data_IF_568339960675
#
_entry.id   IF_568339960675
#
_cell.length_a   1.000
_cell.length_b   1.000
_cell.length_c   1.000
_cell.angle_alpha   90.00
_cell.angle_beta   90.00
_cell.angle_gamma   90.00
#
_symmetry.space_group_name_H-M   'P 1'
#
loop_
_entity.id
_entity.type
_entity.pdbx_description
1 polymer ?
#
# COMPACT_ATOMS: atom_id res chain seq x y z
N UNK A 1 26.89 27.40 3.11
CA UNK A 1 25.33 27.78 3.25
C UNK A 1 25.25 28.73 3.81
N UNK A 2 24.42 29.92 3.28
CA UNK A 2 24.31 31.10 3.11
C UNK A 2 23.44 31.39 4.89
N UNK A 3 24.40 32.43 5.40
CA UNK A 3 24.12 33.15 6.43
C UNK A 3 22.49 33.27 7.49
N UNK A 4 21.90 33.35 6.65
CA UNK A 4 20.40 33.34 7.11
C UNK A 4 19.96 31.64 7.30
N UNK A 5 20.47 30.48 7.64
CA UNK A 5 19.53 29.51 7.09
C UNK A 5 19.82 28.93 8.53
N UNK A 6 19.45 28.73 9.82
CA UNK A 6 19.64 28.35 10.66
C UNK A 6 20.32 27.05 10.55
N UNK A 7 21.60 26.90 11.30
CA UNK A 7 22.08 25.44 11.19
C UNK A 7 23.01 24.67 12.58
N UNK A 8 23.06 23.40 12.80
CA UNK A 8 24.05 23.05 13.89
C UNK A 8 24.89 22.28 12.98
N UNK A 9 26.01 22.46 13.35
CA UNK A 9 27.27 21.25 13.00
C UNK A 9 26.85 19.90 12.72
N UNK A 10 27.04 19.26 11.56
CA UNK A 10 26.88 17.97 11.66
C UNK A 10 28.14 17.21 12.53
N UNK A 11 27.49 16.13 13.42
CA UNK A 11 28.56 15.62 14.47
C UNK A 11 29.61 14.31 13.68
N UNK A 12 30.57 14.67 14.44
CA UNK A 12 31.60 13.82 13.85
C UNK A 12 31.32 12.34 13.71
N UNK A 13 31.47 11.36 12.84
CA UNK A 13 31.62 9.84 12.88
C UNK A 13 31.94 9.58 14.40
N UNK A 14 32.12 7.64 13.76
CA UNK A 14 32.46 6.81 15.32
C UNK A 14 32.38 7.58 16.49
N UNK A 15 30.28 8.00 16.58
CA UNK A 15 29.96 8.13 18.22
C UNK A 15 30.14 6.67 18.73
N UNK A 16 29.76 6.91 20.26
CA UNK A 16 29.75 5.61 21.26
C UNK A 16 27.95 5.88 21.14
N UNK A 17 27.72 4.53 20.58
CA UNK A 17 26.01 3.90 20.96
C UNK A 17 26.08 2.97 21.84
N UNK A 18 25.13 2.87 22.35
CA UNK A 18 24.45 1.71 23.23
C UNK A 18 24.55 0.65 23.04
N UNK A 19 24.22 0.29 21.87
CA UNK A 19 23.79 -1.03 20.84
C UNK A 19 25.16 -1.62 20.77
N UNK A 20 26.37 -1.01 20.77
CA UNK A 20 27.75 -1.47 20.09
C UNK A 20 28.05 -3.07 20.95
N UNK A 21 28.74 -3.86 20.08
CA UNK A 21 29.05 -3.83 18.61
C UNK A 21 27.95 -4.06 17.68
N UNK A 22 28.22 -3.35 16.50
CA UNK A 22 27.10 -3.61 15.86
C UNK A 22 27.78 -5.19 14.85
N UNK A 23 26.64 -5.90 15.05
CA UNK A 23 26.63 -7.57 14.27
C UNK A 23 25.67 -7.83 13.06
N UNK A 24 25.11 -6.93 12.57
CA UNK A 24 24.45 -7.01 10.90
C UNK A 24 25.58 -7.00 10.26
N UNK A 25 24.87 -7.34 8.83
CA UNK A 25 25.77 -7.68 7.64
C UNK A 25 25.52 -6.26 6.79
N UNK A 26 24.88 -5.37 6.79
CA UNK A 26 24.49 -3.97 6.31
C UNK A 26 24.91 -3.08 7.90
N UNK A 27 25.39 -1.72 6.93
CA UNK A 27 24.98 -0.54 7.79
C UNK A 27 25.11 0.39 6.95
N UNK A 28 24.14 1.39 6.68
CA UNK A 28 23.57 2.24 5.98
C UNK A 28 24.80 3.17 5.96
N UNK A 29 23.86 4.40 4.68
CA UNK A 29 25.21 5.90 4.36
C UNK A 29 24.88 7.08 5.59
N UNK A 30 23.90 6.85 6.20
CA UNK A 30 23.52 7.54 7.70
C UNK A 30 24.53 7.11 8.64
N UNK A 31 24.96 8.19 9.69
CA UNK A 31 26.32 8.04 10.20
C UNK A 31 25.71 7.21 11.86
N UNK A 32 26.31 6.18 12.35
CA UNK A 32 25.86 5.89 13.97
C UNK A 32 25.93 7.13 14.41
N UNK A 33 24.76 6.67 15.61
CA UNK A 33 24.57 7.42 16.74
C UNK A 33 24.95 8.95 17.05
N UNK A 34 24.86 9.75 15.56
CA UNK A 34 25.23 11.27 15.43
C UNK A 34 24.60 11.93 16.29
N UNK A 35 22.97 10.93 16.64
CA UNK A 35 21.90 12.36 16.66
C UNK A 35 21.93 12.00 18.20
N UNK A 36 21.67 10.89 18.77
CA UNK A 36 22.06 10.00 19.55
C UNK A 36 22.68 9.05 20.51
N UNK A 37 22.89 8.72 21.66
CA UNK A 37 23.47 7.95 21.74
C UNK A 37 22.70 6.08 22.07
N UNK A 38 21.31 5.89 21.70
CA UNK A 38 20.30 4.80 21.52
C UNK A 38 19.90 4.52 20.56
N UNK A 39 20.33 5.22 19.40
CA UNK A 39 19.56 5.00 18.18
C UNK A 39 20.69 5.08 17.19
N UNK A 40 21.52 3.98 16.80
CA UNK A 40 22.22 4.39 15.33
C UNK A 40 21.85 5.05 14.28
N UNK A 41 21.10 4.81 13.16
CA UNK A 41 20.70 5.69 12.67
C UNK A 41 19.48 6.16 12.39
N UNK A 42 19.30 7.62 12.65
CA UNK A 42 18.06 7.87 13.65
C UNK A 42 16.81 8.43 12.40
N UNK A 43 17.53 8.91 11.60
CA UNK A 43 16.32 9.36 10.57
C UNK A 43 15.82 8.03 9.87
N UNK A 44 16.77 7.26 9.50
CA UNK A 44 15.98 5.87 9.33
C UNK A 44 15.52 5.10 10.07
N UNK A 45 15.72 5.15 11.73
CA UNK A 45 15.16 5.31 12.59
C UNK A 45 13.13 5.88 12.24
N UNK A 46 12.90 6.95 12.49
CA UNK A 46 12.04 7.43 12.73
C UNK A 46 10.86 7.81 11.15
N UNK A 47 11.68 7.52 10.59
CA UNK A 47 10.65 7.40 8.64
C UNK A 47 10.16 5.64 9.07
N UNK A 48 10.58 4.90 9.84
CA UNK A 48 9.83 4.08 9.75
C UNK A 48 8.68 3.80 11.28
N UNK A 49 8.31 5.05 11.08
CA UNK A 49 7.28 5.35 12.41
C UNK A 49 5.75 5.80 11.16
N UNK A 50 5.76 5.71 9.97
CA UNK A 50 5.22 5.96 9.46
C UNK A 50 4.47 4.77 8.48
N UNK A 51 5.30 3.69 8.88
CA UNK A 51 4.76 2.56 8.58
C UNK A 51 4.03 2.23 9.84
N UNK A 52 4.29 2.21 11.03
CA UNK A 52 3.48 1.98 12.28
C UNK A 52 2.32 2.78 11.86
N UNK A 53 1.74 3.60 11.42
CA UNK A 53 0.81 4.54 11.72
C UNK A 53 -0.13 4.35 10.67
N UNK A 54 0.72 3.90 9.14
CA UNK A 54 -0.35 3.81 8.48
C UNK A 54 -1.13 2.07 8.28
N UNK A 55 -0.18 1.31 9.08
CA UNK A 55 -0.70 -0.27 9.20
C UNK A 55 -2.05 -0.14 10.41
N UNK A 56 -1.71 0.50 11.12
CA UNK A 56 -3.04 1.35 11.96
C UNK A 56 -4.23 2.13 11.33
N UNK A 57 -3.71 2.94 10.66
CA UNK A 57 -5.20 3.03 10.13
C UNK A 57 -5.48 2.29 9.30
N UNK A 58 -4.64 1.42 8.36
CA UNK A 58 -5.17 0.46 7.32
C UNK A 58 -5.91 -0.98 7.91
N UNK A 59 -5.71 -1.76 8.95
CA UNK A 59 -6.13 -2.30 9.86
C UNK A 59 -7.45 -1.49 11.16
N UNK A 60 -7.64 -0.77 11.23
CA UNK A 60 -8.94 0.50 11.14
C UNK A 60 -9.53 0.62 10.56
N UNK A 61 -9.65 0.54 9.27
CA UNK A 61 -10.15 0.95 8.03
C UNK A 61 -10.87 -0.58 7.63
N UNK A 62 -10.07 -1.71 7.66
CA UNK A 62 -10.64 -3.16 6.85
C UNK A 62 -11.81 -3.26 8.33
N UNK A 63 -11.14 -3.31 9.93
CA UNK A 63 -12.51 -3.62 10.67
C UNK A 63 -13.83 -2.64 10.31
N UNK A 64 -13.32 -1.30 10.49
CA UNK A 64 -14.85 0.08 10.25
C UNK A 64 -15.82 -0.29 9.37
N UNK A 65 -14.89 -1.01 7.98
CA UNK A 65 -15.33 -1.32 6.43
C UNK A 65 -16.15 -1.95 5.95
N UNK A 66 -15.68 -3.33 7.07
CA UNK A 66 -15.92 -4.65 6.84
C UNK A 66 -15.09 -5.42 5.62
N UNK A 67 -14.49 -5.40 5.38
CA UNK A 67 -13.08 -5.91 4.61
C UNK A 67 -12.39 -7.01 4.60
N UNK A 68 -12.20 -8.14 3.79
CA UNK A 68 -11.73 -9.66 4.07
C UNK A 68 -10.86 -9.53 5.27
N UNK A 69 -10.82 -10.08 6.04
CA UNK A 69 -10.09 -10.16 6.97
C UNK A 69 -7.97 -10.90 6.59
N UNK A 70 -8.20 -11.15 5.86
CA UNK A 70 -7.07 -11.35 4.87
C UNK A 70 -5.80 -10.33 5.22
N UNK A 71 -6.59 -8.91 4.80
CA UNK A 71 -6.16 -7.28 4.50
C UNK A 71 -5.47 -6.84 5.86
N UNK A 72 -6.62 -7.17 7.12
CA UNK A 72 -5.93 -7.01 8.46
C UNK A 72 -4.73 -7.77 8.68
N UNK A 73 -4.84 -8.96 8.36
CA UNK A 73 -3.35 -9.96 8.51
C UNK A 73 -2.46 -9.47 7.64
N UNK A 74 -2.29 -8.96 6.36
CA UNK A 74 -1.48 -7.67 5.31
C UNK A 74 -0.95 -6.65 6.15
N UNK A 75 -1.77 -6.28 6.85
CA UNK A 75 -1.96 -5.06 7.35
C UNK A 75 -0.51 -5.14 8.71
N UNK A 76 -1.04 -6.37 9.29
CA UNK A 76 -0.28 -6.72 10.57
C UNK A 76 1.51 -6.78 9.87
N UNK A 77 1.43 -7.65 8.33
CA UNK A 77 2.52 -7.75 7.89
C UNK A 77 3.44 -6.41 7.89
N UNK A 78 2.79 -5.91 7.17
CA UNK A 78 3.29 -4.38 6.72
C UNK A 78 3.68 -3.75 7.93
N UNK A 79 2.75 -3.60 9.33
CA UNK A 79 3.32 -3.28 10.52
C UNK A 79 4.57 -3.58 11.09
N UNK A 80 4.72 -5.11 10.84
CA UNK A 80 6.03 -6.42 11.34
C UNK A 80 7.46 -5.40 10.27
N UNK A 81 7.13 -5.37 9.01
CA UNK A 81 8.10 -5.15 8.13
C UNK A 81 8.15 -3.67 8.92
N UNK A 82 7.85 -2.25 9.19
CA UNK A 82 8.00 -1.24 9.55
C UNK A 82 8.58 -1.05 11.08
N UNK A 83 8.10 -2.03 11.77
CA UNK A 83 8.61 -2.01 13.26
C UNK A 83 9.86 -3.01 13.13
N UNK A 84 10.23 -3.85 12.68
CA UNK A 84 11.36 -4.26 12.46
C UNK A 84 12.34 -3.87 11.57
N UNK A 85 12.32 -3.01 10.93
CA UNK A 85 12.99 -1.87 10.18
C UNK A 85 13.05 -0.65 11.77
N UNK A 86 12.44 -0.12 12.19
CA UNK A 86 13.04 0.42 12.66
C UNK A 86 13.28 -0.16 13.93
N UNK A 87 13.52 -1.48 14.66
CA UNK A 87 14.75 -2.14 15.52
C UNK A 87 15.62 -2.19 14.78
N UNK A 88 15.60 -2.74 13.56
CA UNK A 88 16.97 -2.46 12.92
C UNK A 88 17.71 -1.59 12.88
N UNK A 89 17.37 -0.19 12.40
CA UNK A 89 18.06 0.98 12.55
C UNK A 89 18.54 1.52 13.70
N UNK A 90 17.53 1.39 14.56
CA UNK A 90 17.89 1.62 16.19
C UNK A 90 19.34 0.94 16.43
N UNK A 91 19.40 -0.13 16.33
CA UNK A 91 20.18 -1.17 17.17
C UNK A 91 21.18 -2.21 16.25
N UNK A 92 21.21 -2.06 14.93
CA UNK A 92 22.14 -2.77 13.89
C UNK A 92 22.55 -4.34 14.25
N UNK A 93 21.83 -4.73 14.68
CA UNK A 93 22.28 -6.07 15.02
C UNK A 93 21.39 -7.33 14.20
N UNK A 94 21.87 -7.80 13.61
CA UNK A 94 21.38 -9.33 12.90
C UNK A 94 20.16 -10.12 13.20
N UNK A 95 19.70 -10.01 14.68
CA UNK A 95 18.30 -10.24 14.07
C UNK A 95 17.42 -9.77 13.98
N UNK A 96 17.37 -8.41 14.24
CA UNK A 96 16.67 -7.32 13.91
C UNK A 96 16.61 -6.88 12.10
N UNK A 97 18.11 -7.19 11.87
CA UNK A 97 18.07 -7.14 10.44
C UNK A 97 17.15 -8.34 9.40
N UNK A 98 17.00 -9.55 10.24
CA UNK A 98 16.44 -10.50 9.95
C UNK A 98 14.80 -10.20 9.84
N UNK A 99 14.54 -9.71 10.78
CA UNK A 99 13.20 -9.40 10.82
C UNK A 99 12.77 -8.31 9.88
N UNK A 100 13.44 -7.08 9.79
CA UNK A 100 13.09 -6.19 8.89
C UNK A 100 12.93 -6.94 7.42
N UNK A 101 14.25 -7.58 6.88
CA UNK A 101 14.23 -7.90 5.36
C UNK A 101 13.30 -8.96 5.31
N UNK A 102 13.31 -10.33 6.15
CA UNK A 102 12.54 -11.42 5.96
C UNK A 102 10.96 -10.96 6.07
N UNK A 103 10.68 -10.46 7.16
CA UNK A 103 9.21 -9.92 6.73
C UNK A 103 8.48 -9.00 5.67
N UNK A 104 9.67 -8.13 4.77
CA UNK A 104 8.98 -7.84 3.40
C UNK A 104 8.74 -8.68 2.42
N UNK A 105 9.32 -10.19 2.73
CA UNK A 105 9.26 -11.41 1.76
C UNK A 105 7.84 -12.43 2.60
N UNK A 106 7.71 -12.55 3.88
CA UNK A 106 6.59 -12.63 4.52
C UNK A 106 5.29 -11.96 4.44
N UNK A 107 5.13 -10.93 4.25
CA UNK A 107 3.97 -9.78 3.89
C UNK A 107 3.94 -10.09 2.20
N UNK A 108 4.89 -9.90 1.45
CA UNK A 108 4.48 -10.48 0.14
C UNK A 108 3.93 -11.23 -0.33
N UNK A 109 4.20 -12.65 0.32
CA UNK A 109 3.58 -14.07 0.64
C UNK A 109 2.59 -14.23 0.72
N UNK A 110 1.99 -13.35 1.82
CA UNK A 110 0.87 -13.40 2.74
C UNK A 110 -0.66 -12.35 1.26
N UNK A 111 0.52 -11.58 0.31
CA UNK A 111 -0.40 -11.03 -0.70
C UNK A 111 -1.01 -11.76 -1.77
N UNK A 112 0.22 -12.63 -2.13
CA UNK A 112 0.20 -13.84 -2.92
C UNK A 112 -0.66 -14.63 -2.94
N UNK A 113 -0.79 -15.35 -1.37
CA UNK A 113 -2.28 -15.55 -1.04
C UNK A 113 -3.73 -15.21 -0.83
N UNK A 114 -3.29 -14.03 -0.67
CA UNK A 114 -4.76 -13.31 -0.72
C UNK A 114 -5.54 -13.23 -2.45
N UNK A 115 -4.42 -12.80 -3.05
CA UNK A 115 -4.27 -13.03 -4.94
C UNK A 115 -4.96 -14.21 -5.30
N UNK A 116 -3.58 -15.26 -4.78
CA UNK A 116 -3.67 -16.96 -5.34
C UNK A 116 -4.92 -17.73 -5.11
N UNK A 117 -5.24 -17.32 -4.07
CA UNK A 117 -6.31 -18.43 -2.73
C UNK A 117 -7.90 -17.88 -3.55
N UNK A 118 -8.17 -16.94 -3.93
CA UNK A 118 -9.13 -16.22 -4.22
C UNK A 118 -10.09 -16.88 -4.86
N UNK A 119 -11.49 -17.06 -4.82
CA UNK A 119 -12.32 -18.51 -5.41
C UNK A 119 -11.88 -19.42 -5.70
N UNK A 120 -10.92 -19.94 -4.72
CA UNK A 120 -10.39 -21.22 -5.01
C UNK A 120 -10.92 -22.38 -4.00
N UNK A 121 -11.02 -23.34 -4.51
CA UNK A 121 -12.02 -24.69 -3.36
C UNK A 121 -10.62 -24.94 -2.30
N UNK A 122 -10.88 -25.02 -0.92
CA UNK A 122 -10.57 -25.31 0.35
C UNK A 122 -9.07 -25.59 0.14
N UNK A 123 -9.35 -27.04 -0.61
CA UNK A 123 -7.59 -28.36 -0.69
C UNK A 123 -6.83 -27.19 -1.67
N UNK A 124 -6.82 -26.23 -2.38
CA UNK A 124 -5.97 -25.48 -3.32
C UNK A 124 -5.77 -24.46 -2.12
N UNK A 125 -6.47 -23.42 -1.51
CA UNK A 125 -5.76 -22.68 -0.92
C UNK A 125 -5.07 -23.33 0.70
N UNK A 126 -5.14 -24.48 1.16
CA UNK A 126 -4.59 -24.99 2.03
C UNK A 126 -3.28 -25.38 1.26
N UNK A 127 -3.31 -26.32 0.04
CA UNK A 127 -1.79 -26.64 -0.65
C UNK A 127 -1.31 -25.23 -1.03
N UNK A 128 -1.63 -23.89 -1.01
CA UNK A 128 -1.03 -22.63 -1.39
C UNK A 128 -0.86 -22.04 -0.26
N UNK A 129 -1.20 -22.01 0.84
CA UNK A 129 -0.45 -22.18 2.06
C UNK A 129 0.41 -22.67 2.67
N UNK A 130 0.54 -23.89 2.47
CA UNK A 130 1.19 -24.90 3.43
C UNK A 130 2.78 -24.36 2.07
N UNK A 131 2.60 -24.35 0.66
CA UNK A 131 3.94 -24.09 -0.14
C UNK A 131 4.60 -22.98 0.12
N UNK A 132 3.57 -21.56 0.25
CA UNK A 132 4.30 -20.33 0.65
C UNK A 132 4.90 -20.53 2.27
N UNK A 133 4.31 -20.99 2.97
CA UNK A 133 5.01 -21.62 4.46
C UNK A 133 6.42 -22.10 4.52
N UNK A 134 6.46 -23.35 3.46
CA UNK A 134 7.72 -24.06 3.02
C UNK A 134 8.64 -23.14 2.34
N UNK A 135 8.25 -22.12 1.08
CA UNK A 135 9.06 -21.00 0.65
C UNK A 135 9.26 -20.40 1.41
N UNK A 136 8.83 -19.42 2.40
CA UNK A 136 9.23 -18.58 3.21
C UNK A 136 10.12 -19.10 4.12
N UNK A 137 10.18 -20.50 4.48
CA UNK A 137 11.06 -21.51 5.57
C UNK A 137 12.09 -21.64 4.89
N UNK A 138 12.44 -21.78 3.87
CA UNK A 138 13.34 -22.24 3.01
C UNK A 138 14.51 -20.88 2.22
N UNK A 139 13.72 -19.73 1.98
CA UNK A 139 14.05 -18.48 1.86
C UNK A 139 14.86 -18.38 3.18
N UNK A 140 14.48 -18.00 4.10
CA UNK A 140 15.06 -17.86 5.70
C UNK A 140 16.04 -18.63 5.64
N UNK A 141 15.87 -19.74 5.67
CA UNK A 141 17.56 -20.84 5.88
C UNK A 141 18.25 -20.02 5.15
N UNK A 142 17.77 -20.41 3.88
CA UNK A 142 19.51 -19.88 3.24
C UNK A 142 19.66 -18.95 2.94
N UNK A 143 18.80 -17.70 3.14
CA UNK A 143 19.49 -16.21 3.76
C UNK A 143 19.98 -16.02 4.96
N UNK A 144 20.08 -16.84 5.49
CA UNK A 144 20.58 -16.95 6.94
C UNK A 144 22.05 -18.05 6.79
N UNK A 145 21.86 -18.93 6.14
CA UNK A 145 22.99 -19.63 5.88
C UNK A 145 23.91 -18.33 5.34
N UNK A 146 23.85 -17.85 3.66
CA UNK A 146 24.57 -16.70 3.29
C UNK A 146 24.70 -16.06 3.59
N UNK A 147 23.77 -14.96 4.22
CA UNK A 147 23.91 -13.64 4.65
C UNK A 147 24.28 -12.38 3.57
N UNK A 148 23.68 -12.99 2.08
CA UNK A 148 24.14 -11.81 1.22
C UNK A 148 22.75 -11.31 0.94
N UNK A 149 22.77 -10.14 1.35
CA UNK A 149 21.13 -9.03 1.01
C UNK A 149 21.37 -9.30 -0.37
N UNK A 150 21.78 -9.56 -1.43
CA UNK A 150 21.84 -9.42 -2.69
C UNK A 150 20.83 -10.16 -3.16
N UNK A 151 20.98 -11.51 -2.42
CA UNK A 151 20.00 -12.71 -3.11
C UNK A 151 18.23 -12.33 -2.22
N UNK A 152 18.34 -11.58 -1.08
CA UNK A 152 17.39 -11.26 -0.58
C UNK A 152 16.33 -10.06 -1.38
N UNK A 153 17.09 -8.97 -2.02
CA UNK A 153 16.75 -7.95 -2.75
C UNK A 153 16.06 -8.79 -4.12
N UNK A 154 16.34 -9.76 -4.68
CA UNK A 154 16.19 -10.68 -5.82
C UNK A 154 14.92 -11.35 -5.94
N UNK A 155 15.00 -12.14 -4.72
CA UNK A 155 13.55 -12.82 -4.26
C UNK A 155 12.54 -11.62 -4.23
N UNK A 156 12.81 -10.68 -3.27
CA UNK A 156 11.81 -10.17 -3.23
C UNK A 156 11.46 -8.85 -4.29
N UNK A 157 12.29 -9.07 -5.47
CA UNK A 157 11.72 -8.02 -6.58
C UNK A 157 11.24 -8.85 -7.55
N UNK A 158 11.66 -10.11 -7.77
CA UNK A 158 10.84 -11.02 -8.86
C UNK A 158 9.24 -11.55 -8.50
N UNK A 159 9.11 -11.54 -6.49
CA UNK A 159 8.08 -11.93 -5.86
C UNK A 159 7.36 -11.14 -6.28
N UNK A 160 7.38 -9.45 -5.70
CA UNK A 160 6.63 -8.27 -5.65
C UNK A 160 6.07 -8.04 -7.69
N UNK A 161 7.23 -8.26 -8.68
CA UNK A 161 6.93 -8.28 -9.89
C UNK A 161 5.83 -9.30 -10.15
N UNK A 162 6.13 -10.35 -10.07
CA UNK A 162 4.71 -11.30 -10.31
C UNK A 162 3.51 -11.03 -9.72
N UNK A 163 3.13 -10.89 -8.22
CA UNK A 163 2.22 -10.47 -7.72
C UNK A 163 1.22 -9.42 -8.41
N UNK A 164 2.02 -8.52 -8.59
CA UNK A 164 1.67 -6.96 -9.19
C UNK A 164 1.16 -7.49 -10.34
N UNK A 165 1.91 -7.62 -11.57
CA UNK A 165 1.67 -8.25 -12.58
C UNK A 165 0.19 -9.16 -13.08
N UNK A 166 0.44 -9.98 -11.95
CA UNK A 166 -0.80 -11.30 -11.74
C UNK A 166 -1.92 -10.17 -11.30
N UNK A 167 -1.94 -9.58 -10.57
CA UNK A 167 -3.09 -8.46 -9.79
C UNK A 167 -3.68 -7.87 -11.32
N UNK A 168 -2.47 -6.85 -11.98
CA UNK A 168 -3.18 -6.25 -12.95
C UNK A 168 -4.38 -6.91 -13.84
N UNK A 169 -3.68 -8.28 -14.78
CA UNK A 169 -4.03 -9.22 -15.33
C UNK A 169 -5.39 -9.25 -14.77
N UNK A 170 -5.27 -9.63 -13.45
CA UNK A 170 -7.00 -9.59 -12.67
C UNK A 170 -7.77 -8.75 -12.96
N UNK A 171 -7.44 -8.05 -12.40
CA UNK A 171 -8.06 -6.65 -12.40
C UNK A 171 -8.75 -6.09 -14.26
N UNK A 172 -8.01 -6.03 -14.78
CA UNK A 172 -8.04 -6.16 -16.58
C UNK A 172 -9.40 -7.03 -17.23
N UNK A 173 -9.20 -8.32 -16.71
CA UNK A 173 -9.69 -9.26 -16.79
C UNK A 173 -11.33 -8.96 -16.36
N UNK A 174 -12.16 -8.85 -14.98
CA UNK A 174 -12.58 -8.19 -14.24
C UNK A 174 -13.34 -6.70 -14.91
N UNK A 175 -12.90 -6.15 -14.96
CA UNK A 175 -13.35 -4.62 -15.78
C UNK A 175 -13.30 -4.29 -16.93
N UNK A 176 -12.43 -4.72 -17.75
CA UNK A 176 -12.57 -4.54 -19.09
C UNK A 176 -13.83 -4.88 -20.13
N UNK A 177 -14.37 -4.37 -20.47
CA UNK A 177 -15.80 -4.74 -21.38
C UNK A 177 -15.29 -5.68 -22.62
N UNK A 178 -14.40 -5.51 -23.39
CA UNK A 178 -13.74 -6.27 -24.26
C UNK A 178 -13.16 -7.52 -23.57
N UNK A 179 -12.55 -7.48 -22.40
CA UNK A 179 -12.41 -9.08 -21.94
C UNK A 179 -13.05 -9.65 -21.32
N UNK A 180 -14.33 -9.42 -20.62
CA UNK A 180 -15.12 -9.79 -19.89
C UNK A 180 -16.54 -9.90 -20.62
N UNK A 181 -16.28 -9.72 -21.93
CA UNK A 181 -17.52 -10.16 -23.23
C UNK A 181 -18.29 -9.67 -22.99
N UNK A 182 -18.36 -8.34 -22.36
CA UNK A 182 -19.25 -7.44 -22.02
C UNK A 182 -19.96 -6.21 -22.94
N UNK A 183 -19.42 -6.48 -24.04
CA UNK A 183 -20.07 -5.46 -25.02
C UNK A 183 -20.85 -5.77 -26.26
N UNK A 184 -21.70 -4.62 -26.26
CA UNK A 184 -23.41 -4.64 -27.27
C UNK A 184 -22.70 -6.06 -28.39
N UNK A 185 -21.86 -5.88 -28.56
CA UNK A 185 -22.00 -7.56 -29.71
C UNK A 185 -21.72 -8.58 -28.76
N UNK A 186 -21.50 -8.89 -27.71
CA UNK A 186 -21.50 -9.99 -27.14
C UNK A 186 -22.81 -9.79 -26.40
N UNK A 187 -23.42 -8.88 -25.91
CA UNK A 187 -25.30 -9.02 -26.17
C UNK A 187 -25.99 -9.54 -26.53
N UNK A 188 -25.78 -9.13 -27.78
CA UNK A 188 -26.47 -9.38 -29.29
C UNK A 188 -26.18 -11.23 -29.43
N UNK A 189 -24.82 -11.24 -29.38
CA UNK A 189 -24.76 -12.87 -29.23
C UNK A 189 -25.28 -13.89 -28.49
N UNK A 190 -25.29 -13.40 -27.19
CA UNK A 190 -26.45 -14.56 -26.04
C UNK A 190 -27.63 -14.33 -26.22
N UNK A 191 -27.80 -13.41 -26.71
CA UNK A 191 -29.77 -12.94 -27.22
C UNK A 191 -30.22 -13.66 -27.96
N UNK A 192 -28.83 -14.32 -29.52
CA UNK A 192 -29.16 -15.08 -30.75
C UNK A 192 -29.19 -16.16 -30.31
N UNK A 193 -28.23 -16.52 -28.87
CA UNK A 193 -28.15 -18.15 -28.72
C UNK A 193 -29.49 -18.68 -27.46
N UNK A 194 -30.10 -17.54 -27.10
CA UNK A 194 -31.15 -17.83 -26.10
C UNK A 194 -30.97 -17.75 -24.61
N UNK A 195 -29.71 -16.74 -24.06
CA UNK A 195 -29.19 -16.95 -23.20
C UNK A 195 -30.11 -15.74 -22.57
N UNK A 196 -30.25 -15.40 -21.37
CA UNK A 196 -30.26 -14.53 -20.25
C UNK A 196 -29.56 -13.46 -20.82
N UNK A 197 -30.26 -12.14 -20.87
CA UNK A 197 -29.18 -10.92 -21.48
C UNK A 197 -29.90 -9.99 -20.61
N UNK A 198 -28.98 -8.82 -19.77
CA UNK A 198 -28.81 -7.59 -19.59
C UNK A 198 -30.14 -6.47 -20.59
N UNK A 199 -30.47 -5.81 -20.15
CA UNK A 199 -30.77 -4.39 -20.77
C UNK A 199 -29.74 -3.53 -21.62
N UNK A 200 -30.23 -3.54 -22.36
CA UNK A 200 -29.39 -2.09 -23.36
C UNK A 200 -28.81 -1.22 -22.57
N UNK A 201 -29.65 -1.03 -21.36
CA UNK A 201 -29.26 0.80 -20.38
C UNK A 201 -28.36 0.07 -19.56
N UNK A 202 -28.61 -1.26 -19.01
CA UNK A 202 -28.01 -1.76 -17.55
C UNK A 202 -26.71 -2.24 -18.22
N UNK A 203 -26.57 -2.58 -19.20
CA UNK A 203 -24.91 -3.02 -19.84
C UNK A 203 -23.87 -1.96 -20.07
N UNK A 204 -24.77 -0.75 -20.47
CA UNK A 204 -24.26 0.48 -21.06
C UNK A 204 -23.72 0.99 -19.54
N UNK A 205 -24.78 1.29 -18.39
CA UNK A 205 -24.20 1.77 -17.47
C UNK A 205 -23.00 1.00 -16.45
N UNK A 206 -23.16 -0.58 -16.44
CA UNK A 206 -22.23 -1.11 -15.66
C UNK A 206 -20.56 -1.13 -16.78
N UNK A 207 -20.53 -1.02 -17.84
CA UNK A 207 -19.03 -1.12 -18.49
C UNK A 207 -18.72 0.26 -18.63
N UNK A 208 -19.77 1.07 -18.22
CA UNK A 208 -18.81 2.77 -17.97
C UNK A 208 -18.49 2.53 -16.58
N UNK A 209 -18.92 2.81 -15.67
CA UNK A 209 -18.86 2.18 -14.53
C UNK A 209 -17.74 1.73 -14.31
N UNK A 210 -17.44 0.32 -14.93
CA UNK A 210 -16.13 -0.58 -14.55
C UNK A 210 -15.03 0.31 -14.95
N UNK A 211 -14.98 1.00 -16.55
CA UNK A 211 -14.15 1.69 -17.28
C UNK A 211 -13.84 2.90 -16.09
N UNK A 212 -14.52 3.78 -15.38
CA UNK A 212 -14.59 4.67 -14.57
C UNK A 212 -13.31 4.02 -13.33
N UNK A 213 -13.77 2.99 -12.75
CA UNK A 213 -13.16 2.21 -12.06
C UNK A 213 -11.77 1.55 -12.65
N UNK A 214 -11.78 0.97 -13.86
CA UNK A 214 -10.23 0.69 -13.79
C UNK A 214 -9.10 1.78 -13.90
N UNK A 215 -9.84 2.77 -15.07
CA UNK A 215 -9.29 3.84 -14.91
C UNK A 215 -8.52 4.43 -13.45
N UNK A 216 -9.24 4.75 -12.26
CA UNK A 216 -8.81 4.89 -11.25
C UNK A 216 -7.55 4.14 -10.72
N UNK A 217 -7.69 2.31 -10.71
CA UNK A 217 -6.99 1.83 -10.45
C UNK A 217 -5.60 1.85 -11.02
N UNK A 218 -5.71 1.80 -12.75
CA UNK A 218 -4.83 2.08 -13.31
C UNK A 218 -3.75 3.45 -12.89
N UNK A 219 -4.48 4.53 -12.28
CA UNK A 219 -3.87 5.46 -11.70
C UNK A 219 -3.25 5.05 -10.69
N UNK A 220 -3.84 4.64 -9.83
CA UNK A 220 -3.21 4.26 -8.12
C UNK A 220 -1.86 3.23 -8.75
N UNK A 221 -2.15 1.98 -9.47
CA UNK A 221 -0.68 1.13 -9.75
C UNK A 221 0.27 1.82 -10.58
N UNK A 222 -0.12 3.05 -11.76
CA UNK A 222 1.14 3.71 -12.26
C UNK A 222 1.82 4.54 -10.91
N UNK A 223 0.80 5.58 -9.94
CA UNK A 223 1.12 6.46 -8.94
C UNK A 223 2.20 5.45 -8.16
N UNK A 224 1.78 3.85 -7.46
CA UNK A 224 2.46 3.70 -6.67
C UNK A 224 3.99 2.86 -7.35
N UNK A 225 3.79 2.23 -8.16
CA UNK A 225 4.68 1.95 -9.31
C UNK A 225 5.83 2.78 -9.08
N UNK A 226 5.26 4.10 -9.44
CA UNK A 226 6.42 5.34 -9.55
C UNK A 226 6.77 5.51 -8.29
N UNK A 227 6.56 5.72 -7.13
CA UNK A 227 6.82 6.13 -6.17
C UNK A 227 7.72 4.88 -5.38
N UNK A 228 7.59 3.62 -5.92
CA UNK A 228 8.12 2.31 -5.27
C UNK A 228 9.79 2.79 -6.37
N UNK A 229 9.48 2.62 -7.94
CA UNK A 229 10.72 3.09 -8.10
C UNK A 229 11.69 4.34 -8.04
N UNK A 230 11.01 5.39 -7.61
CA UNK A 230 11.31 6.60 -7.46
C UNK A 230 12.44 6.14 -5.55
N UNK A 231 11.58 5.54 -4.84
CA UNK A 231 12.56 5.22 -4.10
C UNK A 231 13.87 4.17 -3.66
N UNK A 232 13.43 3.67 -4.61
CA UNK A 232 14.62 2.60 -5.57
C UNK A 232 15.99 3.33 -5.74
N UNK A 233 15.87 4.11 -6.76
CA UNK A 233 16.18 5.56 -7.39
C UNK A 233 17.29 5.72 -6.53
N UNK A 234 16.69 6.55 -5.06
CA UNK A 234 16.97 7.27 -4.29
C UNK A 234 17.68 6.28 -3.25
N UNK A 235 17.51 5.10 -3.39
CA UNK A 235 18.58 3.94 -2.63
C UNK A 235 19.54 3.64 -3.15
N UNK A 236 19.76 3.55 -4.26
CA UNK A 236 20.40 3.21 -4.72
C UNK A 236 21.83 4.42 -5.07
N UNK A 237 21.14 5.53 -5.33
CA UNK A 237 22.15 6.86 -5.40
C UNK A 237 22.60 7.17 -3.73
N UNK A 238 22.12 6.96 -2.61
CA UNK A 238 22.75 6.50 -1.09
C UNK A 238 23.69 5.59 -0.94
N UNK A 239 23.56 4.68 -1.69
CA UNK A 239 24.71 3.27 -1.77
C UNK A 239 25.78 3.71 -2.51
N UNK A 240 25.48 4.70 -3.59
CA UNK A 240 26.97 4.63 -4.49
C UNK A 240 27.60 6.05 -3.97
N UNK A 241 26.63 6.57 -3.68
CA UNK A 241 27.42 8.10 -3.86
C UNK A 241 27.51 8.70 -2.20
N UNK A 242 27.48 7.25 -1.13
CA UNK A 242 27.64 7.85 -0.01
C UNK A 242 28.60 8.44 0.98
N UNK A 243 29.91 8.99 0.63
CA UNK A 243 31.12 9.36 0.90
C UNK A 243 30.24 10.84 0.55
N UNK A 244 30.44 11.22 -1.00
CA UNK A 244 29.57 12.52 -1.29
C UNK A 244 28.59 12.67 -0.64
N UNK A 245 27.62 12.29 -0.14
CA UNK A 245 26.36 12.48 0.53
C UNK A 245 26.67 12.89 2.00
N UNK A 246 27.44 11.89 2.63
CA UNK A 246 28.03 12.21 4.00
C UNK A 246 28.85 13.69 4.17
N UNK A 247 29.72 14.43 3.15
CA UNK A 247 30.76 15.51 3.27
C UNK A 247 29.34 16.67 2.88
N UNK A 248 28.42 16.54 1.89
CA UNK A 248 27.80 17.63 1.75
C UNK A 248 26.67 17.32 3.10
N UNK A 249 26.49 16.76 3.44
CA UNK A 249 25.56 16.93 5.54
C UNK A 249 26.20 17.84 6.05
N UNK A 250 27.54 16.87 6.34
CA UNK A 250 28.88 18.08 7.63
C UNK A 250 28.89 19.36 6.60
N UNK A 251 28.62 19.92 5.54
CA UNK A 251 29.03 21.19 4.92
C UNK A 251 27.31 21.95 5.07
N UNK A 252 26.06 21.38 4.68
CA UNK A 252 24.74 21.26 5.37
C UNK A 252 24.21 22.09 6.33
N UNK A 253 24.91 20.98 7.38
CA UNK A 253 24.33 20.69 8.83
C UNK A 253 22.93 20.31 9.15
N UNK A 254 22.83 20.06 10.31
CA UNK A 254 21.60 19.55 10.86
C UNK A 254 20.43 21.14 10.94
N UNK A 255 19.01 21.09 10.42
CA UNK A 255 17.94 19.66 9.87
C UNK A 255 18.49 19.52 8.56
N UNK A 256 19.05 20.44 7.65
CA UNK A 256 19.59 20.11 6.19
C UNK A 256 19.81 18.94 5.57
N UNK A 257 20.91 18.48 6.51
CA UNK A 257 21.56 17.33 6.41
C UNK A 257 20.90 15.84 5.72
N UNK A 258 19.58 16.02 6.78
CA UNK A 258 18.72 15.28 6.86
C UNK A 258 18.07 14.48 5.75
N UNK A 259 17.65 15.58 4.44
CA UNK A 259 17.12 15.33 3.75
C UNK A 259 17.88 14.40 2.28
N UNK A 260 19.31 14.78 2.92
CA UNK A 260 20.65 13.71 1.81
C UNK A 260 20.27 12.31 2.56
N UNK A 261 19.03 11.91 3.76
CA UNK A 261 19.31 10.87 4.61
C UNK A 261 18.93 9.78 3.08
N UNK A 262 19.32 9.43 1.81
CA UNK A 262 18.27 8.86 0.85
C UNK A 262 17.68 7.04 1.66
N UNK A 263 18.53 6.77 1.94
CA UNK A 263 17.42 5.32 2.65
C UNK A 263 17.03 5.53 3.50
N UNK A 264 16.64 6.85 4.11
CA UNK A 264 14.92 7.25 4.86
C UNK A 264 14.53 7.72 3.65
N UNK A 265 14.38 7.93 2.90
CA UNK A 265 13.22 8.66 1.65
C UNK A 265 13.33 7.13 1.10
N UNK A 266 13.96 6.05 1.09
CA UNK A 266 13.41 4.93 1.04
C UNK A 266 12.33 4.25 0.80
N UNK A 267 12.29 4.55 3.01
CA UNK A 267 11.61 4.09 3.66
C UNK A 267 9.86 4.63 3.39
N UNK A 268 9.57 6.39 3.48
CA UNK A 268 9.05 6.99 3.30
C UNK A 268 8.17 6.56 1.74
N UNK A 269 8.86 6.79 0.69
CA UNK A 269 8.24 6.20 -0.49
C UNK A 269 7.77 4.60 -0.52
N UNK A 270 8.40 3.55 -0.16
CA UNK A 270 8.51 2.65 -0.23
C UNK A 270 6.71 1.98 0.47
N UNK A 271 7.20 2.36 1.89
CA UNK A 271 6.00 2.73 3.22
C UNK A 271 4.52 2.97 2.41
N UNK A 272 4.45 4.65 1.64
CA UNK A 272 3.28 4.42 0.94
C UNK A 272 3.14 4.07 0.07
N UNK A 273 3.99 3.38 -1.03
CA UNK A 273 3.66 2.38 -2.24
C UNK A 273 3.24 1.41 -1.54
N UNK A 274 3.73 0.54 -0.65
CA UNK A 274 2.83 -0.71 -0.26
C UNK A 274 1.91 -0.49 0.45
N UNK A 275 1.41 0.73 1.01
CA UNK A 275 -0.09 0.41 1.63
C UNK A 275 -1.42 0.90 0.95
N UNK A 276 -0.62 1.25 -0.47
CA UNK A 276 -1.23 2.33 -1.89
C UNK A 276 -1.66 0.79 -2.61
N UNK A 277 -0.81 -0.04 -2.31
CA UNK A 277 -0.89 -1.24 -3.07
C UNK A 277 -2.07 -2.06 -2.23
N UNK A 278 -1.77 -2.34 -1.18
CA UNK A 278 -2.80 -3.24 -0.05
C UNK A 278 -4.00 -2.27 -0.20
N UNK A 279 -4.27 -1.01 -0.34
CA UNK A 279 -5.37 -0.57 -0.61
C UNK A 279 -6.23 -0.52 -2.17
N UNK A 280 -5.09 -0.81 -3.29
CA UNK A 280 -5.64 -1.13 -4.12
C UNK A 280 -5.88 -2.76 -4.19
N UNK A 281 -5.58 -3.88 -3.82
CA UNK A 281 -5.66 -4.87 -3.53
C UNK A 281 -7.31 -5.25 -2.90
N UNK A 282 -7.36 -4.55 -1.63
CA UNK A 282 -8.71 -4.15 -1.25
C UNK A 282 -9.59 -3.92 -2.37
N UNK A 283 -9.83 -2.99 -2.97
CA UNK A 283 -10.75 -2.52 -4.05
C UNK A 283 -10.50 -3.62 -4.87
N UNK A 284 -9.42 -4.16 -5.85
CA UNK A 284 -9.83 -5.21 -6.32
C UNK A 284 -10.40 -6.47 -5.76
N UNK A 285 -10.80 -6.85 -4.36
CA UNK A 285 -11.38 -7.63 -3.92
C UNK A 285 -12.54 -7.31 -3.86
N UNK A 286 -13.20 -6.47 -3.63
CA UNK A 286 -14.45 -5.94 -3.69
C UNK A 286 -14.99 -6.30 -5.30
N UNK A 287 -14.33 -5.85 -6.24
CA UNK A 287 -14.19 -5.90 -8.04
C UNK A 287 -14.27 -7.01 -8.25
N UNK A 288 -13.91 -7.96 -7.45
CA UNK A 288 -13.89 -9.62 -7.79
C UNK A 288 -15.24 -9.96 -7.22
N UNK A 289 -15.20 -9.88 -5.89
CA UNK A 289 -17.09 -10.09 -5.18
C UNK A 289 -17.84 -9.60 -5.89
N UNK A 290 -18.22 -8.28 -7.31
CA UNK A 290 -19.10 -7.79 -7.66
C UNK A 290 -19.93 -6.89 -6.73
N UNK A 291 -18.79 -6.48 -5.65
CA UNK A 291 -19.84 -5.47 -5.00
C UNK A 291 -19.74 -3.92 -5.19
N UNK A 292 -18.88 -3.59 -6.38
CA UNK A 292 -18.95 -2.13 -7.25
C UNK A 292 -19.68 -1.03 -6.67
N UNK A 293 -21.09 -1.48 -6.30
CA UNK A 293 -22.08 -0.78 -5.78
C UNK A 293 -22.05 0.03 -4.70
N UNK A 294 -21.57 -1.13 -3.78
CA UNK A 294 -21.36 -0.48 -2.85
C UNK A 294 -20.35 -0.47 -1.74
N UNK A 295 -18.94 -0.38 -2.58
CA UNK A 295 -18.04 0.14 -2.55
C UNK A 295 -16.98 1.14 -3.27
N UNK A 296 -16.70 1.68 -2.99
CA UNK A 296 -15.65 2.87 -3.79
C UNK A 296 -14.56 3.31 -2.91
N UNK A 297 -13.57 3.64 -4.00
CA UNK A 297 -11.81 4.17 -3.47
C UNK A 297 -12.20 5.84 -3.94
N UNK A 298 -12.40 6.38 -2.48
CA UNK A 298 -12.33 7.45 -2.57
C UNK A 298 -10.73 8.37 -2.12
N UNK A 299 -10.11 9.48 -2.57
CA UNK A 299 -9.28 10.09 -2.60
C UNK A 299 -9.14 11.51 -3.38
N UNK A 300 -10.04 12.27 -2.03
CA UNK A 300 -10.63 13.81 -3.06
C UNK A 300 -9.47 14.65 -2.79
N UNK A 301 -8.43 15.01 -1.99
CA UNK A 301 -7.16 15.54 -1.64
C UNK A 301 -6.47 14.59 -1.48
N UNK A 302 -4.88 14.90 -2.21
CA UNK A 302 -3.61 14.28 -2.70
C UNK A 302 -2.96 14.15 -1.14
N UNK A 303 -3.35 15.30 -0.13
CA UNK A 303 -2.46 15.29 1.21
C UNK A 303 -3.55 14.42 2.36
N UNK A 304 -4.81 13.88 1.82
CA UNK A 304 -5.66 13.15 2.74
C UNK A 304 -4.61 11.46 2.51
N UNK A 305 -4.89 10.26 3.13
CA UNK A 305 -5.04 9.36 2.65
C UNK A 305 -5.87 8.82 1.44
N UNK A 306 -5.90 7.64 0.73
CA UNK A 306 -7.14 7.16 0.20
C UNK A 306 -7.81 6.31 1.26
N UNK A 307 -9.14 6.16 0.66
CA UNK A 307 -9.94 4.65 1.49
C UNK A 307 -10.50 4.10 0.60
N UNK A 308 -11.03 2.91 0.84
CA UNK A 308 -12.10 2.26 0.65
C UNK A 308 -13.07 2.21 1.30
N UNK A 309 -14.09 2.94 0.83
CA UNK A 309 -15.20 2.95 1.88
C UNK A 309 -16.52 2.23 1.24
N UNK A 310 -17.51 1.85 2.48
CA UNK A 310 -18.58 1.52 1.97
C UNK A 310 -19.85 2.63 1.86
N UNK A 311 -20.52 2.67 0.76
CA UNK A 311 -21.20 3.47 0.34
C UNK A 311 -22.85 2.65 1.04
N UNK A 312 -23.35 3.33 1.45
CA UNK A 312 -24.52 3.20 1.89
C UNK A 312 -25.60 3.06 0.60
N UNK A 313 -27.04 2.04 0.90
CA UNK A 313 -27.57 1.42 -0.55
C UNK A 313 -28.33 2.83 -1.45
N UNK A 314 -27.59 3.11 -2.78
CA UNK A 314 -28.15 3.92 -3.52
C UNK A 314 -29.50 4.57 -3.24
N UNK A 315 -29.80 6.02 -3.22
CA UNK A 315 -31.12 6.21 -3.50
C UNK A 315 -32.27 5.28 -4.38
N UNK A 316 -32.74 4.95 -3.80
CA UNK A 316 -34.03 3.81 -4.59
C UNK A 316 -34.04 5.01 -6.13
N UNK A 317 -34.59 4.44 -7.18
CA UNK A 317 -35.10 5.41 -8.14
C UNK A 317 -36.14 5.70 -7.97
N UNK A 318 -36.55 7.16 -7.71
CA UNK A 318 -37.47 7.62 -7.23
C UNK A 318 -37.78 7.53 -8.68
N UNK A 319 -38.94 7.71 -9.25
CA UNK A 319 -39.46 8.07 -11.10
C UNK A 319 -39.35 9.57 -11.14
N UNK A 320 -38.35 9.10 -11.96
CA UNK A 320 -38.21 10.46 -12.83
C UNK A 320 -39.90 10.56 -13.94
N UNK A 321 -40.90 10.32 -13.19
CA UNK A 321 -41.95 10.81 -14.33
C UNK A 321 -42.77 11.52 -12.82
N UNK A 322 -42.67 12.64 -12.29
CA UNK A 322 -43.62 13.42 -12.06
C UNK A 322 -42.85 15.64 -11.32
N UNK A 323 -42.63 15.13 -12.25
CA UNK A 323 -42.41 17.12 -12.44
C UNK A 323 -42.86 17.81 -13.59
N UNK A 324 -44.61 17.52 -13.63
CA UNK A 324 -45.14 18.89 -14.24
C UNK A 324 -46.51 19.72 -13.83
N UNK A 325 -46.16 20.66 -13.25
CA UNK A 325 -47.18 21.81 -12.77
C UNK A 325 -47.31 21.57 -11.37
N UNK A 326 -47.52 22.45 -10.84
CA UNK A 326 -48.35 23.45 -9.59
C UNK A 326 -47.21 24.14 -8.59
N UNK A 327 -47.50 25.94 -9.39
CA UNK A 327 -47.21 26.36 -8.74
C UNK A 327 -47.57 27.40 -7.42
N UNK A 328 -47.16 28.02 -6.53
CA UNK A 328 -47.86 28.55 -5.65
C UNK A 328 -47.20 28.25 -4.07
N UNK A 329 -46.68 28.84 -3.28
CA UNK A 329 -46.59 29.94 -2.74
C UNK A 329 -45.69 30.69 -1.79
N UNK A 330 -45.35 31.56 -1.20
CA UNK A 330 -44.80 32.11 0.44
C UNK A 330 -45.63 31.32 1.12
N UNK A 331 -45.03 31.22 2.40
CA UNK A 331 -45.67 30.84 3.62
C UNK A 331 -45.15 30.94 4.69
N UNK A 332 -44.62 31.81 6.20
CA UNK A 332 -44.35 31.74 7.26
C UNK A 332 -44.21 30.84 8.23
N UNK A 333 -43.03 30.38 8.67
CA UNK A 333 -42.96 30.34 9.90
C UNK A 333 -44.21 29.70 11.54
N UNK A 334 -43.33 29.34 12.67
CA UNK A 334 -44.10 28.82 14.29
C UNK A 334 -44.46 27.03 13.95
N UNK A 335 -44.32 26.47 14.85
CA UNK A 335 -43.93 26.94 15.77
C UNK A 335 -44.58 25.10 16.67
N UNK A 336 -43.93 25.06 17.83
CA UNK A 336 -44.03 24.05 19.26
C UNK A 336 -44.51 22.84 18.84
N UNK A 337 -43.79 21.98 20.02
CA UNK A 337 -43.02 20.87 20.54
C UNK A 337 -44.83 20.29 21.06
N UNK A 338 -45.24 18.54 21.29
CA UNK A 338 -45.01 18.10 21.75
C UNK A 338 -45.05 16.62 21.97
N UNK A 339 -44.41 16.19 23.25
CA UNK A 339 -44.24 14.94 23.55
C UNK A 339 -45.66 14.26 24.01
N UNK A 340 -46.27 12.95 23.69
CA UNK A 340 -46.54 12.30 24.35
C UNK A 340 -46.88 10.73 23.33
N UNK A 341 -46.49 9.23 23.88
CA UNK A 341 -46.36 8.51 25.17
C UNK A 341 -45.45 7.63 24.71
#
# INVERSE_FOLDING_TARGET
>A
MPSWLPSIPYPPPDQPGYWHPVTSTLQWCEEDYYATYYSAEIINTLTNLMFIYLAYKGVKSCRKQGHDTVFEVAYFGYFLVGFGSFMFHTTLKYPWQLVDELNMIYTTCLMAYASLSYSRPANHQLALGIFLLIFCAAITLYYHYLQDPVFHQTVYAFLTLFIVLRSCYSMEFSLRPSLRQSEEKHRLERARKGLPVMTKEEQEYENKRDMEILRTMWFFVVFGVSIFLGGFGIWNLDNQYCSTLREWRRELGMPWGFFLEGHGWWHLMTGIGAYFYILWAIHLRHVLNGDQEHFRLVWDRFYQLPEVVRISDPPKKEDANGAVNGSLANGHAKGDAKKTK
#
